data_IF_665666947917
#
_entry.id   IF_665666947917
#
_cell.length_a   1.000
_cell.length_b   1.000
_cell.length_c   1.000
_cell.angle_alpha   90.00
_cell.angle_beta   90.00
_cell.angle_gamma   90.00
#
_symmetry.space_group_name_H-M   'P 1'
#
loop_
_entity.id
_entity.type
_entity.pdbx_description
1 polymer ?
#
# COMPACT_ATOMS: atom_id res chain seq x y z
N UNK A 1 -1.24 4.08 17.16
CA UNK A 1 -1.92 4.17 16.08
C UNK A 1 -1.51 3.11 14.96
N UNK A 2 -2.29 2.10 14.41
CA UNK A 2 -1.20 1.16 13.71
C UNK A 2 -0.99 1.78 12.15
N UNK A 3 0.37 1.98 11.82
CA UNK A 3 0.71 2.99 11.00
C UNK A 3 0.86 1.90 9.36
N UNK A 4 -0.24 1.33 9.21
CA UNK A 4 -0.37 0.70 8.03
C UNK A 4 -1.43 1.34 6.95
N UNK A 5 -0.98 1.39 5.59
CA UNK A 5 -1.95 2.17 4.80
C UNK A 5 -2.70 0.92 4.04
N UNK A 6 -3.91 1.99 3.69
CA UNK A 6 -5.15 0.86 3.11
C UNK A 6 -4.62 0.76 1.80
N UNK A 7 -5.15 -0.08 0.81
CA UNK A 7 -4.58 -0.15 -0.86
C UNK A 7 -4.83 0.86 -1.64
N UNK A 8 -5.29 1.67 -0.82
CA UNK A 8 -5.77 3.19 -1.62
C UNK A 8 -4.19 4.30 -2.07
N UNK A 9 -4.18 3.78 -0.24
CA UNK A 9 -3.21 4.66 0.15
C UNK A 9 -1.39 4.10 -0.15
N UNK A 10 -1.78 2.92 -0.09
CA UNK A 10 -0.35 2.52 -1.40
C UNK A 10 -0.13 2.48 -2.48
N UNK A 11 -1.05 2.25 -3.18
CA UNK A 11 -1.37 2.54 -4.49
C UNK A 11 -0.82 4.21 -4.81
N UNK A 12 -1.13 5.21 -4.04
CA UNK A 12 -1.03 6.32 -4.26
C UNK A 12 0.39 7.11 -4.36
N UNK A 13 1.18 6.52 -3.47
CA UNK A 13 2.00 6.40 -2.89
C UNK A 13 3.17 5.94 -3.71
N UNK A 14 2.97 4.80 -4.12
CA UNK A 14 3.70 3.87 -5.36
C UNK A 14 3.24 4.47 -6.67
N UNK A 15 2.36 5.52 -6.60
CA UNK A 15 2.31 6.23 -8.38
C UNK A 15 1.34 5.10 -8.96
N UNK A 16 1.00 4.41 -8.59
CA UNK A 16 -0.09 3.62 -9.21
C UNK A 16 -1.08 4.55 -9.56
N UNK A 17 -2.01 3.49 -10.63
CA UNK A 17 -3.42 3.75 -10.86
C UNK A 17 -4.37 2.95 -11.01
N UNK A 18 -3.66 1.94 -10.88
CA UNK A 18 -4.74 0.79 -10.87
C UNK A 18 -4.27 -0.37 -10.09
N UNK A 19 -5.11 -1.53 -9.68
CA UNK A 19 -4.78 -2.78 -8.58
C UNK A 19 -4.06 -3.66 -9.24
N UNK A 20 -4.12 -3.96 -11.00
CA UNK A 20 -3.41 -4.38 -11.49
C UNK A 20 -1.82 -4.20 -11.45
N UNK A 21 -1.67 -2.89 -11.36
CA UNK A 21 -0.03 -2.83 -11.33
C UNK A 21 0.65 -3.28 -9.77
N UNK A 22 -0.22 -2.66 -8.94
CA UNK A 22 -0.04 -3.02 -7.45
C UNK A 22 0.31 -4.51 -7.02
N UNK A 23 -0.61 -5.02 -8.18
CA UNK A 23 -0.61 -6.87 -8.18
C UNK A 23 0.40 -7.37 -8.82
N UNK A 24 1.20 -6.60 -10.02
CA UNK A 24 2.40 -6.65 -10.48
C UNK A 24 3.45 -6.69 -9.72
N UNK A 25 3.55 -5.78 -8.96
CA UNK A 25 4.29 -5.11 -7.87
C UNK A 25 5.00 -6.28 -7.27
N UNK A 26 3.69 -6.47 -6.48
CA UNK A 26 3.61 -8.08 -5.25
C UNK A 26 3.70 -9.28 -5.87
N UNK A 27 3.83 -9.25 -7.22
CA UNK A 27 3.85 -10.62 -7.96
C UNK A 27 2.65 -11.67 -7.56
N UNK A 28 1.32 -10.83 -7.58
CA UNK A 28 -0.24 -11.51 -7.28
C UNK A 28 -0.99 -11.56 -8.31
N UNK A 29 -1.66 -12.33 -8.38
CA UNK A 29 -2.81 -12.22 -9.17
C UNK A 29 -4.12 -10.48 -9.26
N UNK A 30 -4.40 -9.67 -9.75
CA UNK A 30 -5.45 -8.86 -9.68
C UNK A 30 -6.30 -8.97 -8.84
N UNK A 31 -6.91 -10.33 -9.31
CA UNK A 31 -8.34 -10.76 -8.19
C UNK A 31 -7.59 -10.63 -6.53
N UNK A 32 -6.32 -10.78 -6.15
CA UNK A 32 -6.52 -11.28 -5.05
C UNK A 32 -6.24 -9.44 -4.45
N UNK A 33 -5.77 -8.69 -5.17
CA UNK A 33 -5.71 -7.04 -4.88
C UNK A 33 -7.18 -6.82 -4.41
N UNK A 34 -7.99 -6.96 -5.25
CA UNK A 34 -9.45 -6.52 -5.49
C UNK A 34 -10.41 -7.28 -4.20
N UNK A 35 -9.73 -8.14 -3.99
CA UNK A 35 -10.33 -8.98 -2.64
C UNK A 35 -9.87 -8.53 -1.19
N UNK A 36 -8.80 -7.39 -1.21
CA UNK A 36 -8.30 -6.69 -0.16
C UNK A 36 -9.60 -5.99 0.58
N UNK A 37 -9.85 -5.67 1.68
CA UNK A 37 -10.72 -4.72 2.52
C UNK A 37 -10.03 -3.27 2.04
N UNK A 38 -11.13 -2.55 1.46
CA UNK A 38 -10.61 -1.08 0.58
C UNK A 38 -10.54 0.24 2.01
N UNK A 39 -10.87 -0.30 3.37
CA UNK A 39 -10.89 0.67 4.57
C UNK A 39 -10.19 0.09 5.47
N UNK A 40 -9.42 -0.98 4.85
CA UNK A 40 -8.23 -1.44 5.87
C UNK A 40 -7.17 -1.54 5.43
N UNK A 41 -6.03 -2.23 6.52
CA UNK A 41 -4.52 -1.98 6.03
C UNK A 41 -4.74 -3.23 5.29
N UNK A 42 -3.51 -3.04 4.05
CA UNK A 42 -3.53 -4.23 3.08
C UNK A 42 -2.50 -5.31 4.30
N UNK A 43 -2.68 -6.52 3.82
CA UNK A 43 -2.27 -7.90 4.57
C UNK A 43 -1.21 -7.58 4.97
N UNK A 44 -0.49 -8.44 6.49
CA UNK A 44 0.70 -7.91 6.86
C UNK A 44 1.55 -8.39 6.43
N UNK A 45 2.18 -9.55 5.48
CA UNK A 45 2.76 -9.60 4.86
C UNK A 45 3.28 -8.93 3.94
N UNK A 46 2.13 -7.84 2.94
CA UNK A 46 2.37 -7.05 2.03
C UNK A 46 2.85 -5.66 2.78
N UNK A 47 2.46 -5.61 4.29
CA UNK A 47 3.25 -4.73 4.54
C UNK A 47 4.98 -4.62 4.71
N UNK A 48 4.98 -6.32 5.60
CA UNK A 48 6.45 -6.17 5.30
C UNK A 48 6.90 -5.97 4.32
N UNK A 49 6.21 -6.75 3.08
CA UNK A 49 7.12 -6.53 1.76
C UNK A 49 7.71 -4.83 1.40
N UNK A 50 6.34 -4.83 1.87
CA UNK A 50 6.65 -2.98 1.53
C UNK A 50 7.86 -2.43 2.07
N UNK A 51 7.68 -2.71 3.59
CA UNK A 51 8.84 -1.76 4.63
C UNK A 51 10.14 -1.92 4.20
N UNK A 52 10.76 -3.18 3.59
CA UNK A 52 11.51 -3.93 3.36
C UNK A 52 11.91 -3.91 2.25
N UNK A 53 11.22 -3.38 0.78
CA UNK A 53 11.63 -3.04 -0.31
C UNK A 53 11.77 -1.48 -0.99
N UNK A 54 10.93 -0.89 -0.16
CA UNK A 54 10.94 0.49 -0.26
C UNK A 54 10.39 1.50 1.24
N UNK A 55 11.48 1.25 2.42
CA UNK A 55 11.74 1.49 3.57
C UNK A 55 11.74 3.27 3.73
N UNK A 56 11.71 3.90 2.40
CA UNK A 56 11.96 5.65 2.12
C UNK A 56 10.50 5.64 2.07
N UNK A 57 9.39 5.06 1.38
CA UNK A 57 8.08 5.52 1.56
C UNK A 57 7.31 5.98 2.63
N UNK A 58 7.40 4.69 3.85
CA UNK A 58 7.16 5.12 5.00
C UNK A 58 7.70 6.70 5.87
N UNK A 59 7.03 7.31 5.74
CA UNK A 59 7.74 8.69 6.46
C UNK A 59 7.54 8.43 8.25
N UNK A 60 8.83 8.68 8.66
CA UNK A 60 9.36 8.79 10.53
C UNK A 60 7.74 9.93 10.62
N UNK A 61 6.79 10.34 10.12
CA UNK A 61 5.83 11.25 10.66
C UNK A 61 6.27 12.27 9.48
N UNK A 62 5.46 12.56 8.08
CA UNK A 62 5.14 14.08 7.50
C UNK A 62 3.31 13.63 7.53
N UNK A 63 2.82 14.46 8.23
CA UNK A 63 1.16 14.61 8.19
C UNK A 63 1.11 15.78 7.62
N UNK A 64 1.25 15.77 5.84
CA UNK A 64 1.04 17.05 5.30
C UNK A 64 -0.35 16.61 4.91
N UNK A 65 -1.24 16.92 5.99
CA UNK A 65 -2.99 16.88 5.09
C UNK A 65 -3.11 18.47 4.92
N UNK A 66 -2.99 18.43 3.41
CA UNK A 66 -3.54 19.63 2.75
C UNK A 66 -4.83 20.51 2.92
N UNK A 67 -4.76 21.61 4.07
CA UNK A 67 -6.09 22.29 3.59
C UNK A 67 -5.69 23.54 2.49
#
# INVERSE_FOLDING_TARGET
MTEFWSKGQVRARLGFRTDAELARFFGISRSAVSQWPKNFPIPALRQYILHQRYPNLFPATEATQGE
#
